data_IF_737003846633
#
_entry.id   IF_737003846633
#
_cell.length_a   1.000
_cell.length_b   1.000
_cell.length_c   1.000
_cell.angle_alpha   90.00
_cell.angle_beta   90.00
_cell.angle_gamma   90.00
#
_symmetry.space_group_name_H-M   'P 1'
#
loop_
_entity.id
_entity.type
_entity.pdbx_description
1 polymer ?
#
# COMPACT_ATOMS: atom_id res chain seq x y z
N UNK A 1 -43.74 -1.27 -51.86
CA UNK A 1 -44.05 -1.92 -50.51
C UNK A 1 -42.31 -2.90 -50.82
N UNK A 2 -42.17 -3.59 -51.77
CA UNK A 2 -40.90 -4.37 -51.81
C UNK A 2 -39.67 -3.20 -51.41
N UNK A 3 -39.54 -2.86 -52.72
CA UNK A 3 -38.30 -1.60 -51.97
C UNK A 3 -37.99 -0.99 -51.06
N UNK A 4 -39.04 -0.92 -49.31
CA UNK A 4 -38.88 -0.62 -48.24
C UNK A 4 -38.52 -1.21 -47.49
N UNK A 5 -38.78 -2.48 -48.00
CA UNK A 5 -38.41 -3.72 -47.06
C UNK A 5 -36.80 -4.34 -46.97
N UNK A 6 -36.22 -4.00 -48.41
CA UNK A 6 -35.01 -4.22 -48.95
C UNK A 6 -34.22 -3.37 -48.28
N UNK A 7 -34.78 -2.16 -48.38
CA UNK A 7 -33.71 -1.29 -48.02
C UNK A 7 -33.20 -1.37 -46.15
N UNK A 8 -34.37 -1.31 -45.30
CA UNK A 8 -34.30 -1.38 -43.81
C UNK A 8 -33.79 -3.24 -43.59
N UNK A 9 -34.24 -3.77 -44.27
CA UNK A 9 -33.00 -4.87 -43.93
C UNK A 9 -31.44 -4.41 -44.17
N UNK A 10 -31.10 -3.64 -45.14
CA UNK A 10 -29.66 -3.56 -45.67
C UNK A 10 -29.09 -2.37 -44.55
N UNK A 11 -29.96 -1.58 -44.06
CA UNK A 11 -29.72 -0.60 -42.99
C UNK A 11 -29.60 -1.63 -41.44
N UNK A 12 -30.26 -2.58 -40.87
CA UNK A 12 -30.34 -3.51 -40.01
C UNK A 12 -28.76 -4.37 -40.09
N UNK A 13 -28.33 -4.56 -41.34
CA UNK A 13 -27.11 -5.31 -41.60
C UNK A 13 -26.33 -4.57 -41.79
N UNK A 14 -26.20 -3.65 -42.14
CA UNK A 14 -25.16 -2.44 -41.80
C UNK A 14 -24.92 -2.06 -40.29
N UNK A 15 -26.00 -2.13 -39.89
CA UNK A 15 -25.41 -1.28 -37.80
C UNK A 15 -25.41 -2.96 -37.49
N UNK A 16 -25.43 -3.51 -37.64
CA UNK A 16 -25.01 -5.40 -36.84
C UNK A 16 -23.40 -5.20 -36.97
N UNK A 17 -23.00 -5.35 -38.49
CA UNK A 17 -21.84 -4.88 -38.76
C UNK A 17 -20.89 -3.63 -37.73
N UNK A 18 -21.57 -2.40 -37.84
CA UNK A 18 -20.94 -0.94 -37.36
C UNK A 18 -20.50 -1.48 -35.84
N UNK A 19 -21.70 -2.24 -35.23
CA UNK A 19 -21.33 -2.30 -33.87
C UNK A 19 -20.47 -3.90 -33.76
N UNK A 20 -20.35 -4.89 -34.88
CA UNK A 20 -19.25 -5.57 -33.93
C UNK A 20 -17.95 -4.95 -34.32
N UNK A 21 -17.92 -4.62 -35.33
CA UNK A 21 -16.42 -3.70 -35.60
C UNK A 21 -16.25 -2.68 -34.55
N UNK A 22 -16.97 -2.25 -34.12
CA UNK A 22 -17.25 -0.51 -32.67
C UNK A 22 -16.43 -1.80 -31.47
N UNK A 23 -17.60 -3.06 -31.24
CA UNK A 23 -16.74 -3.56 -29.84
C UNK A 23 -15.78 -4.16 -30.13
N UNK A 24 -15.25 -5.03 -31.49
CA UNK A 24 -13.87 -5.29 -31.61
C UNK A 24 -12.72 -4.48 -31.46
N UNK A 25 -13.06 -3.12 -32.32
CA UNK A 25 -12.75 -1.95 -31.33
C UNK A 25 -11.56 -1.72 -30.35
N UNK A 26 -12.88 -1.71 -29.09
CA UNK A 26 -12.68 -1.41 -28.23
C UNK A 26 -12.49 -2.77 -27.33
N UNK A 27 -12.55 -3.47 -27.85
CA UNK A 27 -11.46 -5.18 -26.84
C UNK A 27 -10.12 -5.10 -27.53
N UNK A 28 -9.88 -4.34 -28.10
CA UNK A 28 -8.39 -4.03 -28.72
C UNK A 28 -7.63 -2.78 -27.73
N UNK A 29 -8.22 -1.53 -27.27
CA UNK A 29 -7.98 -0.81 -26.70
C UNK A 29 -6.98 -1.43 -24.72
N UNK A 30 -6.11 -1.79 -25.28
CA UNK A 30 -5.27 -1.91 -24.12
C UNK A 30 -4.90 -0.74 -23.67
N UNK A 31 -4.36 -0.36 -22.58
CA UNK A 31 -3.51 0.77 -21.98
C UNK A 31 -2.79 1.48 -23.06
N UNK A 32 -3.02 1.92 -23.61
CA UNK A 32 -2.63 3.21 -24.53
C UNK A 32 -1.45 3.59 -24.62
N UNK A 33 -1.06 3.93 -23.31
CA UNK A 33 0.53 4.85 -22.67
C UNK A 33 1.09 3.98 -21.94
N UNK A 34 0.75 2.92 -21.41
CA UNK A 34 1.59 2.20 -20.35
C UNK A 34 2.53 1.65 -20.91
N UNK A 35 3.52 1.45 -20.35
CA UNK A 35 4.71 0.77 -20.62
C UNK A 35 4.49 -0.69 -19.93
N UNK A 36 4.03 -1.41 -20.52
CA UNK A 36 4.13 -3.22 -20.25
C UNK A 36 5.18 -3.95 -20.65
N UNK A 37 5.98 -3.49 -20.92
CA UNK A 37 7.09 -3.99 -21.99
C UNK A 37 7.89 -4.08 -20.67
N UNK A 38 8.40 -2.81 -20.20
CA UNK A 38 9.67 -2.63 -19.39
C UNK A 38 8.92 -2.18 -18.14
N UNK A 39 8.58 -3.32 -17.07
CA UNK A 39 7.58 -2.54 -16.12
C UNK A 39 8.37 -2.34 -14.57
N UNK A 40 8.68 -1.44 -14.22
CA UNK A 40 9.43 -1.45 -12.59
C UNK A 40 8.78 -2.14 -11.79
N UNK A 41 9.70 -3.33 -11.29
CA UNK A 41 8.81 -4.15 -10.20
C UNK A 41 9.66 -3.78 -8.85
N UNK A 42 9.16 -3.78 -7.73
CA UNK A 42 9.29 -3.50 -6.24
C UNK A 42 8.85 -5.20 -6.12
N UNK A 43 9.69 -5.51 -5.51
CA UNK A 43 9.92 -6.51 -4.33
C UNK A 43 10.04 -6.04 -3.02
N UNK A 44 9.20 -6.86 -2.06
CA UNK A 44 9.02 -6.57 -0.69
C UNK A 44 10.12 -7.30 0.12
N UNK A 45 10.29 -7.11 1.38
CA UNK A 45 11.63 -8.48 1.85
C UNK A 45 10.79 -9.57 2.19
N UNK A 46 11.91 -10.18 1.98
CA UNK A 46 11.78 -11.76 2.99
C UNK A 46 11.52 -11.12 4.19
N UNK A 47 10.77 -11.52 5.05
CA UNK A 47 10.72 -11.15 6.57
C UNK A 47 11.05 -11.99 7.52
N UNK A 48 11.46 -13.35 6.90
CA UNK A 48 11.36 -14.52 7.46
C UNK A 48 12.23 -15.86 6.44
N UNK A 49 13.21 -16.74 7.17
CA UNK A 49 13.47 -17.34 6.48
C UNK A 49 12.59 -18.90 5.92
N UNK A 50 12.26 -19.27 5.06
CA UNK A 50 11.47 -20.61 4.68
C UNK A 50 9.92 -19.45 4.47
N UNK A 51 9.50 -18.54 4.81
CA UNK A 51 8.16 -18.05 4.50
C UNK A 51 8.00 -17.03 3.21
N UNK A 52 7.14 -17.59 2.20
CA UNK A 52 6.86 -16.92 1.31
C UNK A 52 6.94 -15.60 1.27
N UNK A 53 7.22 -14.76 -0.10
CA UNK A 53 7.34 -13.61 0.15
C UNK A 53 6.42 -12.78 0.39
N UNK A 54 4.75 -13.29 -0.41
CA UNK A 54 3.93 -12.66 -0.11
C UNK A 54 3.40 -12.51 1.36
N UNK A 55 4.07 -13.29 2.19
CA UNK A 55 3.52 -13.08 3.45
C UNK A 55 2.93 -11.91 4.31
N UNK A 56 4.63 -10.94 3.81
CA UNK A 56 4.41 -9.59 4.07
C UNK A 56 3.04 -8.59 3.86
N UNK A 57 2.22 -9.00 3.00
CA UNK A 57 1.35 -8.47 2.00
C UNK A 57 2.19 -6.84 1.29
N UNK A 58 3.48 -7.02 1.11
CA UNK A 58 4.01 -6.05 0.18
C UNK A 58 3.02 -4.95 -1.02
N UNK A 59 3.03 -4.33 -0.59
CA UNK A 59 1.92 -3.50 -1.82
C UNK A 59 0.46 -3.70 -1.73
N UNK A 60 0.09 -3.56 -0.39
CA UNK A 60 -1.32 -3.57 0.13
C UNK A 60 -1.96 -2.63 0.10
N UNK A 61 -1.26 -1.34 0.38
CA UNK A 61 -1.50 -0.02 0.21
C UNK A 61 -0.07 0.48 -0.87
N UNK A 62 -0.20 1.49 -1.57
CA UNK A 62 0.98 2.28 -2.42
C UNK A 62 0.60 3.61 -2.46
N UNK A 63 1.77 4.59 -2.23
CA UNK A 63 1.04 5.59 -2.29
C UNK A 63 2.06 6.80 -3.26
N UNK A 64 2.37 7.68 -3.84
CA UNK A 64 3.23 8.13 -4.60
C UNK A 64 3.43 9.33 -4.21
N UNK A 65 5.26 9.44 -4.15
CA UNK A 65 5.55 10.33 -3.03
C UNK A 65 6.38 11.73 -4.09
N UNK A 66 6.56 13.11 -4.17
CA UNK A 66 7.41 13.99 -5.04
C UNK A 66 8.15 14.40 -3.77
N UNK A 67 9.07 14.18 -3.33
CA UNK A 67 9.80 16.02 -2.89
C UNK A 67 11.45 15.95 -3.26
N UNK A 68 11.54 16.97 -2.51
CA UNK A 68 13.35 17.62 -2.99
C UNK A 68 14.36 16.55 -3.95
N UNK A 69 14.36 15.17 -3.05
CA UNK A 69 15.50 14.56 -3.16
C UNK A 69 14.54 13.15 -4.87
N UNK A 70 13.33 13.60 -5.23
CA UNK A 70 12.99 13.11 -6.68
C UNK A 70 11.66 12.34 -6.17
N UNK A 71 11.05 11.78 -7.19
CA UNK A 71 10.01 10.92 -7.40
C UNK A 71 10.02 9.79 -6.68
N UNK A 72 9.31 8.70 -5.32
CA UNK A 72 9.66 7.97 -5.17
C UNK A 72 7.87 7.39 -4.96
N UNK A 73 8.20 5.65 -4.28
CA UNK A 73 7.09 5.12 -4.28
C UNK A 73 7.15 4.65 -2.67
N UNK A 74 6.36 5.17 -1.85
CA UNK A 74 5.28 4.15 -0.77
C UNK A 74 4.78 3.69 -0.54
N UNK A 75 5.20 2.21 -0.40
CA UNK A 75 4.18 0.72 -0.30
C UNK A 75 4.26 0.32 1.44
N UNK A 76 3.14 -0.34 1.63
CA UNK A 76 3.01 -0.91 2.81
C UNK A 76 2.79 -2.65 2.96
N UNK A 77 3.62 -2.64 4.23
CA UNK A 77 3.36 -4.22 3.92
C UNK A 77 3.10 -4.63 5.95
N UNK A 78 1.33 -4.48 5.31
CA UNK A 78 0.79 -4.76 7.35
C UNK A 78 1.17 -6.20 7.62
N UNK A 79 2.02 -7.01 7.48
CA UNK A 79 2.25 -8.04 8.18
C UNK A 79 3.58 -8.32 8.37
N UNK A 80 4.53 -7.25 7.87
CA UNK A 80 5.69 -7.01 7.85
C UNK A 80 6.36 -7.31 9.42
N UNK A 81 7.57 -7.40 9.92
CA UNK A 81 7.73 -7.18 11.05
C UNK A 81 8.53 -5.96 10.85
N UNK A 82 8.76 -5.51 11.47
CA UNK A 82 9.47 -3.81 11.35
C UNK A 82 10.98 -4.32 12.15
N UNK A 83 11.91 -3.72 11.07
CA UNK A 83 13.54 -3.82 11.52
C UNK A 83 13.71 -2.90 11.91
N UNK A 84 13.71 -1.36 11.86
CA UNK A 84 14.28 -0.16 12.50
C UNK A 84 13.22 0.77 13.10
N UNK A 85 11.70 0.27 13.71
CA UNK A 85 10.90 0.87 14.62
C UNK A 85 10.95 0.00 15.71
N UNK A 86 9.33 -0.38 15.95
CA UNK A 86 8.67 -0.99 16.96
C UNK A 86 9.28 -2.37 16.45
N UNK A 87 10.75 -2.86 17.27
CA UNK A 87 11.65 -3.90 17.05
C UNK A 87 10.98 -5.23 17.67
N UNK A 88 10.85 -6.27 17.63
CA UNK A 88 10.76 -7.42 18.10
C UNK A 88 9.17 -7.76 18.33
N UNK A 89 8.52 -7.28 17.60
CA UNK A 89 6.90 -7.43 17.55
C UNK A 89 6.58 -7.77 16.43
N UNK A 90 5.97 -9.29 16.15
CA UNK A 90 5.97 -10.06 15.42
C UNK A 90 4.85 -8.76 14.61
N UNK A 91 4.71 -9.13 12.85
CA UNK A 91 3.73 -8.94 12.32
C UNK A 91 2.83 -7.43 12.54
N UNK A 92 3.40 -6.45 13.38
CA UNK A 92 3.57 -5.25 13.85
C UNK A 92 3.00 -4.47 11.97
N UNK A 93 3.16 -4.51 10.95
CA UNK A 93 3.37 -3.95 9.57
C UNK A 93 4.57 -2.90 9.75
N UNK A 94 4.94 -2.67 8.71
CA UNK A 94 6.16 -1.89 8.18
C UNK A 94 5.93 -0.85 6.74
N UNK A 95 6.33 -0.16 6.36
CA UNK A 95 6.21 0.67 5.44
C UNK A 95 7.73 0.79 5.12
N UNK A 96 7.81 0.98 3.20
CA UNK A 96 9.07 0.68 2.24
C UNK A 96 8.96 1.64 1.13
N UNK A 97 9.88 3.04 1.57
CA UNK A 97 10.56 3.85 0.45
C UNK A 97 11.12 2.97 -1.06
N UNK A 98 10.38 3.13 -1.82
CA UNK A 98 11.02 2.57 -2.57
C UNK A 98 11.86 3.33 -3.79
N UNK A 99 12.87 3.43 -4.07
CA UNK A 99 12.94 4.55 -5.20
C UNK A 99 13.07 4.25 -7.09
N UNK A 100 13.17 5.80 -7.73
CA UNK A 100 12.62 5.21 -9.26
C UNK A 100 14.05 4.17 -9.74
N UNK A 101 13.77 4.52 -11.10
CA UNK A 101 14.22 3.43 -11.99
C UNK A 101 16.24 3.73 -11.99
N UNK A 102 16.74 4.78 -11.65
CA UNK A 102 17.67 5.03 -11.53
C UNK A 102 18.45 4.47 -10.36
N UNK A 103 17.43 4.35 -9.15
CA UNK A 103 18.13 3.21 -7.81
C UNK A 103 16.51 2.53 -7.41
N UNK A 104 16.95 1.41 -8.06
CA UNK A 104 15.96 0.44 -7.95
C UNK A 104 15.49 -0.21 -6.42
N UNK A 105 15.46 -0.48 -5.82
CA UNK A 105 15.61 0.07 -3.83
C UNK A 105 14.08 -0.23 -3.20
N UNK A 106 14.27 -0.85 -2.04
CA UNK A 106 12.72 -0.33 -1.10
C UNK A 106 13.57 -0.21 -0.16
N UNK A 107 13.67 0.66 1.22
CA UNK A 107 14.21 0.94 2.69
C UNK A 107 13.55 1.39 3.21
N UNK A 108 12.82 0.20 4.32
CA UNK A 108 12.11 0.32 5.15
C UNK A 108 12.27 1.92 5.59
N UNK A 109 10.70 2.15 6.60
CA UNK A 109 10.54 3.94 6.71
C UNK A 109 10.36 3.63 8.39
N UNK A 110 10.69 4.62 9.13
CA UNK A 110 11.11 4.87 10.38
C UNK A 110 9.58 5.58 11.43
N UNK A 111 9.04 4.67 11.40
CA UNK A 111 7.12 5.00 11.63
C UNK A 111 7.45 5.69 13.06
N UNK A 112 7.81 5.00 14.07
CA UNK A 112 7.84 4.73 15.54
C UNK A 112 9.38 4.72 16.11
N UNK A 113 9.61 5.59 16.67
CA UNK A 113 11.19 5.51 17.76
C UNK A 113 10.82 5.42 19.52
N UNK A 114 9.02 5.22 19.29
CA UNK A 114 8.92 5.09 21.21
C UNK A 114 9.43 3.61 21.58
N UNK A 115 9.28 2.36 20.58
CA UNK A 115 9.97 1.38 20.94
C UNK A 115 11.55 1.44 21.15
N UNK A 116 12.07 2.35 20.19
CA UNK A 116 13.55 2.22 20.97
C UNK A 116 13.88 3.18 22.11
N UNK A 117 12.93 4.18 22.91
CA UNK A 117 12.81 4.76 24.00
C UNK A 117 12.98 3.59 25.21
N UNK A 118 12.06 2.65 24.73
CA UNK A 118 12.37 1.34 25.79
C UNK A 118 13.64 1.06 25.85
N UNK A 119 15.14 1.26 25.09
CA UNK A 119 16.09 0.14 25.09
C UNK A 119 17.10 1.47 25.80
N UNK A 120 16.66 2.67 26.16
CA UNK A 120 17.24 3.27 27.37
C UNK A 120 16.59 3.59 28.71
N UNK A 121 15.91 2.37 28.79
CA UNK A 121 15.72 2.20 30.09
C UNK A 121 14.88 3.04 31.00
N UNK A 122 14.00 3.65 29.96
CA UNK A 122 12.56 4.25 30.19
C UNK A 122 12.15 3.11 30.86
N UNK A 123 11.16 3.22 31.81
CA UNK A 123 10.21 2.40 31.98
C UNK A 123 8.61 2.58 31.08
N UNK A 124 8.20 1.01 31.26
CA UNK A 124 6.90 1.14 30.26
C UNK A 124 6.59 2.67 30.80
N UNK A 125 5.43 3.12 30.08
CA UNK A 125 5.11 4.56 30.18
C UNK A 125 3.56 3.61 30.81
N UNK A 126 3.18 3.74 32.17
CA UNK A 126 2.28 3.41 32.90
C UNK A 126 1.32 4.19 32.98
N UNK A 127 0.14 4.38 32.09
CA UNK A 127 -0.82 4.96 31.78
C UNK A 127 -2.07 4.66 33.01
N UNK A 128 -1.30 5.24 33.97
CA UNK A 128 -2.54 4.98 35.19
C UNK A 128 -3.52 6.10 35.00
N UNK A 129 -4.92 5.31 34.02
CA UNK A 129 -6.13 6.00 34.39
C UNK A 129 -6.69 6.05 36.08
N UNK A 130 -6.95 7.58 36.65
CA UNK A 130 -7.26 8.07 38.01
C UNK A 130 -8.37 6.82 38.09
N UNK A 131 -8.98 6.28 37.07
CA UNK A 131 -10.02 5.48 37.57
C UNK A 131 -10.13 4.22 37.85
N UNK A 132 -9.02 3.32 37.32
CA UNK A 132 -7.98 1.77 37.79
C UNK A 132 -7.54 2.41 39.07
N UNK A 133 -7.02 3.37 39.75
CA UNK A 133 -6.96 3.39 41.13
C UNK A 133 -7.50 3.17 42.14
N UNK A 134 -9.30 3.57 41.53
CA UNK A 134 -10.06 3.08 42.46
C UNK A 134 -10.67 1.77 42.85
N UNK A 135 -9.93 0.85 41.63
CA UNK A 135 -10.59 -0.46 41.54
C UNK A 135 -9.16 -1.47 42.17
N UNK A 136 -8.20 -0.92 42.32
CA UNK A 136 -6.92 -1.53 42.47
C UNK A 136 -6.71 -3.19 41.82
N UNK A 137 -6.77 -2.33 40.49
CA UNK A 137 -6.19 -3.42 39.32
C UNK A 137 -4.85 -2.74 38.57
N UNK A 138 -3.83 -4.12 38.21
CA UNK A 138 -2.31 -3.81 38.42
C UNK A 138 -2.56 -2.75 36.74
N UNK A 139 -1.01 -2.04 37.08
CA UNK A 139 -0.72 -0.86 35.98
C UNK A 139 -0.89 -1.76 34.47
N UNK A 140 -1.70 -1.10 33.54
CA UNK A 140 -1.76 -1.95 32.40
C UNK A 140 -0.26 -2.06 32.29
N UNK A 141 0.35 -2.98 31.49
CA UNK A 141 1.83 -3.36 31.05
C UNK A 141 2.08 -2.67 29.63
N UNK A 142 0.40 -2.70 29.23
CA UNK A 142 1.21 -2.01 27.52
C UNK A 142 -0.01 -1.35 27.13
N UNK A 143 -0.31 0.19 27.18
CA UNK A 143 -0.76 1.42 26.32
C UNK A 143 -1.35 0.95 25.26
N UNK A 144 -1.01 0.59 24.37
CA UNK A 144 -1.03 0.07 22.99
C UNK A 144 -0.69 -1.05 22.52
N UNK A 145 -1.23 -2.30 21.84
CA UNK A 145 -0.73 -3.03 21.70
C UNK A 145 -0.44 -3.64 20.54
N UNK A 146 0.65 -3.82 19.43
CA UNK A 146 0.78 -3.05 18.27
C UNK A 146 1.20 -4.55 17.39
N UNK A 147 1.20 -5.63 17.91
CA UNK A 147 1.20 -7.13 17.19
C UNK A 147 0.05 -7.58 16.66
N UNK A 148 0.33 -7.27 15.33
CA UNK A 148 -0.87 -7.57 14.38
C UNK A 148 -1.52 -5.78 14.30
N UNK A 149 -0.69 -5.06 14.27
CA UNK A 149 -1.40 -3.96 14.44
C UNK A 149 -1.91 -3.39 12.91
N UNK A 150 -1.46 -3.85 11.41
CA UNK A 150 -0.98 -4.03 10.19
C UNK A 150 -1.07 -2.43 9.94
N UNK A 151 0.32 -2.34 10.36
CA UNK A 151 0.73 -0.46 10.02
C UNK A 151 1.29 -0.83 8.79
N UNK A 152 0.95 0.35 7.44
CA UNK A 152 0.69 0.77 6.10
C UNK A 152 -0.58 -0.89 5.67
N UNK A 153 -1.93 -0.79 6.19
CA UNK A 153 -2.82 -0.85 5.76
C UNK A 153 -3.53 -0.05 5.22
N UNK A 154 -3.29 0.96 4.90
CA UNK A 154 -3.67 2.18 4.34
C UNK A 154 -2.83 3.57 4.22
N UNK A 155 -2.35 3.98 3.71
CA UNK A 155 -1.64 4.96 3.60
C UNK A 155 -2.13 6.45 2.49
N UNK A 156 -1.60 7.20 2.92
CA UNK A 156 -1.64 8.85 2.34
C UNK A 156 -0.69 9.96 2.28
N UNK A 157 -0.61 10.02 1.17
CA UNK A 157 0.66 11.10 0.66
C UNK A 157 0.46 12.31 0.19
N UNK A 158 0.70 13.66 1.17
CA UNK A 158 0.83 15.05 0.69
C UNK A 158 1.98 15.06 -0.16
N UNK A 159 1.27 15.74 -1.68
CA UNK A 159 2.38 16.10 -2.29
C UNK A 159 3.33 17.27 -2.18
N UNK A 160 3.06 17.77 -0.86
CA UNK A 160 3.77 19.07 -0.26
C UNK A 160 5.30 18.61 -0.49
N UNK A 161 6.06 20.24 -0.75
CA UNK A 161 7.47 19.97 -0.64
C UNK A 161 7.97 18.96 1.01
N UNK A 162 7.22 19.73 1.74
CA UNK A 162 7.47 19.36 3.06
C UNK A 162 6.96 17.15 3.36
N UNK A 163 6.29 17.15 2.06
CA UNK A 163 6.26 15.65 2.00
C UNK A 163 5.92 14.84 3.54
N UNK A 164 4.54 15.14 3.76
CA UNK A 164 3.78 14.41 5.14
C UNK A 164 3.26 12.34 4.79
N UNK A 165 3.50 12.29 5.17
CA UNK A 165 3.04 10.72 5.49
C UNK A 165 1.92 10.08 6.25
N UNK A 166 1.04 9.95 6.14
CA UNK A 166 0.13 9.50 7.38
C UNK A 166 -0.79 7.94 6.69
N UNK A 167 -0.89 7.01 8.23
CA UNK A 167 -1.28 5.85 8.12
C UNK A 167 -2.23 5.70 8.96
N UNK A 168 -3.57 5.87 8.61
CA UNK A 168 -4.81 5.77 8.90
C UNK A 168 -5.63 4.06 9.96
#
# INVERSE_FOLDING_TARGET
>A
MWLAITRTLIEMWALTWAAGALLGLLTVSTAFNLDGRHPVIFQGPVTEPGVARGASYFGYAVGLTKADDGAWVLVGAPRATSTLGIHDVPKTGALFKCGTLSQPGCREVVLDTAAAARRQGQPPFLYQDNDTRRQGQPPFLYQDRKDGAWIGGALDTDPSPQGKISTI
#
